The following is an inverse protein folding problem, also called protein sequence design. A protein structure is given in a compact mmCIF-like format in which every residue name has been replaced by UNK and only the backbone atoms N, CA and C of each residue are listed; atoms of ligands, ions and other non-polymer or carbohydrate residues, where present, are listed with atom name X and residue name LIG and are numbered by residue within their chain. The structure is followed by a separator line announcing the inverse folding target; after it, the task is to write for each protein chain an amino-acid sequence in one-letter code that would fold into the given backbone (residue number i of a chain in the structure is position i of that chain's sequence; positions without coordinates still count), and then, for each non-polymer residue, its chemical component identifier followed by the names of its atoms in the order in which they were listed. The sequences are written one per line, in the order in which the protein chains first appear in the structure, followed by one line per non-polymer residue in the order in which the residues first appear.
data_IF_442061944376
#
_entry.id   IF_442061944376
#
_cell.length_a   1.000
_cell.length_b   1.000
_cell.length_c   1.000
_cell.angle_alpha   90.00
_cell.angle_beta   90.00
_cell.angle_gamma   90.00
#
_symmetry.space_group_name_H-M   'P 1'
#
loop_
_entity.id
_entity.type
_entity.pdbx_description
1 polymer ?
#
# COMPACT_ATOMS: atom_id res chain seq x y z
N UNK A 1 -19.69 -2.12 -15.10
CA UNK A 1 -20.28 -0.84 -13.70
C UNK A 1 -18.99 -0.09 -13.80
N UNK A 2 -19.24 1.28 -13.11
CA UNK A 2 -18.24 2.92 -13.67
C UNK A 2 -17.30 2.25 -12.19
N UNK A 3 -17.70 1.92 -10.99
CA UNK A 3 -16.83 1.72 -9.70
C UNK A 3 -16.50 0.32 -9.43
N UNK A 4 -15.04 0.75 -9.34
CA UNK A 4 -14.05 -1.05 -9.26
C UNK A 4 -13.86 -1.52 -7.68
N UNK A 5 -14.49 -0.20 -6.61
CA UNK A 5 -13.82 -0.53 -4.77
C UNK A 5 -14.96 -0.20 -4.28
N UNK A 6 -15.71 -1.20 -4.00
CA UNK A 6 -16.41 -0.98 -2.65
C UNK A 6 -16.58 -1.22 -1.21
N UNK A 7 -17.48 -0.63 -0.45
CA UNK A 7 -16.82 -1.02 1.02
C UNK A 7 -17.66 -2.73 0.99
N UNK A 8 -17.25 -3.61 1.44
CA UNK A 8 -17.44 -4.70 1.48
C UNK A 8 -16.76 -5.25 2.71
N UNK A 9 -17.37 -6.35 3.49
CA UNK A 9 -17.20 -7.37 4.26
C UNK A 9 -15.45 -8.11 3.37
N UNK A 10 -14.47 -7.99 4.65
CA UNK A 10 -13.04 -8.44 4.09
C UNK A 10 -12.73 -7.71 3.51
N UNK A 11 -13.02 -6.33 2.75
CA UNK A 11 -12.08 -5.60 1.83
C UNK A 11 -11.08 -5.35 2.94
N UNK A 12 -9.95 -4.69 2.30
CA UNK A 12 -8.67 -4.86 2.73
C UNK A 12 -8.40 -3.06 2.33
N UNK A 13 -8.68 -2.00 3.55
CA UNK A 13 -8.47 -1.01 3.66
C UNK A 13 -6.77 -0.18 4.20
N UNK A 14 -6.44 1.06 3.56
CA UNK A 14 -5.30 1.68 4.60
C UNK A 14 -5.76 2.59 5.10
N UNK A 15 -5.24 2.95 6.27
CA UNK A 15 -5.67 4.51 7.52
C UNK A 15 -4.90 5.16 6.59
N UNK A 16 -5.76 6.26 6.61
CA UNK A 16 -4.94 7.19 6.01
C UNK A 16 -5.07 8.35 7.31
N UNK A 17 -4.89 8.49 8.42
CA UNK A 17 -4.61 9.37 9.51
C UNK A 17 -5.56 9.27 10.56
N UNK A 18 -4.46 9.55 11.76
CA UNK A 18 -4.99 9.27 13.35
C UNK A 18 -3.72 8.54 13.87
N UNK A 19 -4.25 7.73 14.92
CA UNK A 19 -3.29 6.79 15.60
C UNK A 19 -2.64 6.15 15.10
N UNK A 20 -3.44 5.01 14.42
CA UNK A 20 -3.10 4.04 13.44
C UNK A 20 -2.82 4.54 12.10
N UNK A 21 -2.97 5.42 11.54
CA UNK A 21 -1.87 6.01 10.19
C UNK A 21 -0.82 5.20 9.58
N UNK A 22 -1.07 4.72 8.49
CA UNK A 22 -0.43 3.63 7.70
C UNK A 22 -0.63 2.41 7.64
N UNK A 23 -1.71 2.02 8.71
CA UNK A 23 -1.83 0.26 8.90
C UNK A 23 -2.98 -0.42 7.78
N UNK A 24 -2.48 -1.17 7.54
CA UNK A 24 -3.58 -2.06 7.11
C UNK A 24 -4.64 -2.30 8.04
N UNK A 25 -6.09 -2.30 7.64
CA UNK A 25 -6.94 -3.12 8.06
C UNK A 25 -8.11 -3.28 7.44
N UNK A 26 -8.63 -4.81 7.80
CA UNK A 26 -10.22 -5.48 7.21
C UNK A 26 -11.32 -5.02 7.96
N UNK A 27 -12.11 -4.55 6.16
CA UNK A 27 -13.56 -4.26 7.37
C UNK A 27 -14.23 -5.73 7.57
N UNK A 28 -14.62 -5.56 8.71
CA UNK A 28 -15.20 -7.14 9.55
C UNK A 28 -17.21 -6.55 9.55
N UNK A 29 -17.20 -5.61 9.51
CA UNK A 29 -18.64 -5.11 9.58
C UNK A 29 -19.03 -3.78 9.11
N UNK A 30 -20.52 -3.34 8.43
CA UNK A 30 -20.06 -2.03 7.70
C UNK A 30 -21.72 -1.86 9.38
N UNK A 31 -20.82 -0.64 10.02
CA UNK A 31 -22.00 -0.31 11.27
C UNK A 31 -23.14 0.96 10.42
N UNK A 32 -22.81 1.87 9.96
CA UNK A 32 -23.74 3.15 9.03
C UNK A 32 -23.00 3.33 7.58
N UNK A 33 -23.56 4.15 7.12
CA UNK A 33 -23.40 5.16 6.11
C UNK A 33 -21.83 5.47 6.56
N UNK A 34 -21.18 6.01 7.36
CA UNK A 34 -19.86 6.74 7.35
C UNK A 34 -18.83 5.98 8.16
N UNK A 35 -19.51 4.86 8.84
CA UNK A 35 -18.64 4.40 9.79
C UNK A 35 -18.47 2.57 9.63
N UNK A 36 -17.26 1.88 9.83
CA UNK A 36 -16.83 0.45 9.50
C UNK A 36 -16.22 -0.15 11.04
N UNK A 37 -16.88 -1.52 11.02
CA UNK A 37 -16.24 -2.02 12.07
C UNK A 37 -14.57 -2.82 11.57
N UNK A 38 -13.71 -2.19 11.95
CA UNK A 38 -12.48 -2.85 11.30
C UNK A 38 -11.70 -3.43 12.64
N UNK A 39 -10.84 -4.78 11.94
CA UNK A 39 -9.99 -5.46 12.64
C UNK A 39 -8.53 -5.63 11.79
N UNK A 40 -7.36 -5.80 12.71
CA UNK A 40 -6.16 -6.03 12.23
C UNK A 40 -5.38 -6.93 13.30
N UNK A 41 -4.31 -7.60 12.72
CA UNK A 41 -3.55 -8.72 13.92
C UNK A 41 -3.57 -7.85 15.34
N UNK A 42 -2.57 -6.64 14.62
CA UNK A 42 -1.71 -6.31 15.78
C UNK A 42 -2.60 -4.94 16.46
N UNK A 43 -4.19 -5.36 16.24
CA UNK A 43 -4.89 -4.33 16.19
C UNK A 43 -6.17 -4.68 17.23
N UNK A 44 -7.08 -3.76 17.99
CA UNK A 44 -8.07 -4.23 18.84
C UNK A 44 -8.86 -3.75 17.86
N UNK A 45 -9.97 -4.36 17.83
CA UNK A 45 -11.34 -3.90 16.96
C UNK A 45 -11.85 -2.84 17.35
N UNK A 46 -12.04 -1.77 16.46
CA UNK A 46 -12.83 -0.72 16.46
C UNK A 46 -13.47 0.16 15.55
N UNK A 47 -14.58 0.84 15.76
CA UNK A 47 -15.05 1.68 14.55
C UNK A 47 -14.16 2.81 13.87
N UNK A 48 -14.42 2.86 12.49
CA UNK A 48 -13.54 3.95 12.30
C UNK A 48 -15.02 4.38 11.07
N UNK A 49 -14.48 5.80 10.77
CA UNK A 49 -15.26 6.02 9.88
C UNK A 49 -14.38 6.07 8.56
N UNK A 50 -15.47 5.80 7.34
CA UNK A 50 -14.24 5.43 6.07
C UNK A 50 -13.80 7.28 5.07
N UNK A 51 -14.40 7.68 5.53
CA UNK A 51 -13.25 9.03 5.71
C UNK A 51 -11.89 9.04 6.23
N UNK A 52 -11.26 7.78 7.23
CA UNK A 52 -10.26 7.92 7.31
C UNK A 52 -9.81 6.34 6.64
N UNK A 53 -10.30 5.79 5.98
CA UNK A 53 -10.09 4.50 5.19
C UNK A 53 -9.53 5.20 3.89
N UNK A 54 -8.99 4.36 2.78
CA UNK A 54 -8.66 4.07 1.24
C UNK A 54 -8.87 2.51 0.97
N UNK A 55 -9.57 2.49 0.53
CA UNK A 55 -10.25 0.68 -0.18
C UNK A 55 -9.08 0.62 -1.01
N UNK A 56 -8.44 -0.64 -0.26
CA UNK A 56 -7.47 -0.76 -1.31
C UNK A 56 -8.27 -2.35 -2.22
N UNK A 57 -7.83 -2.38 -3.52
CA UNK A 57 -8.29 -3.81 -4.33
C UNK A 57 -8.28 -4.88 -3.62
N UNK A 58 -7.57 -5.66 -2.59
CA UNK A 58 -7.49 -6.64 -1.82
C UNK A 58 -8.71 -6.88 -1.36
N UNK A 59 -9.44 -7.86 -1.74
CA UNK A 59 -10.62 -9.20 -0.62
C UNK A 59 -10.05 -10.47 -0.10
N UNK A 60 -10.16 -10.16 0.68
CA UNK A 60 -10.44 -11.51 2.06
C UNK A 60 -11.99 -12.16 2.25
N UNK A 61 -11.88 -13.26 1.15
CA UNK A 61 -13.19 -13.92 1.83
C UNK A 61 -13.70 -14.15 3.67
N UNK A 62 -14.06 -13.10 4.16
CA UNK A 62 -14.60 -13.70 5.46
C UNK A 62 -16.26 -13.42 5.78
N UNK A 63 -16.53 -14.40 6.76
CA UNK A 63 -18.04 -14.25 7.37
C UNK A 63 -17.86 -12.70 8.09
N UNK A 64 -19.06 -11.93 8.12
CA UNK A 64 -19.68 -11.02 9.09
C UNK A 64 -18.87 -11.24 10.47
N UNK A 65 -18.26 -9.97 11.11
CA UNK A 65 -17.74 -10.23 12.41
C UNK A 65 -17.01 -11.75 12.73
N UNK A 66 -15.57 -12.07 12.03
CA UNK A 66 -15.18 -13.53 12.67
C UNK A 66 -14.61 -12.82 13.60
N UNK A 67 -14.04 -14.39 14.50
CA UNK A 67 -13.21 -14.04 15.44
C UNK A 67 -11.66 -13.92 14.77
N UNK A 68 -11.13 -13.10 15.57
CA UNK A 68 -9.60 -12.51 15.65
C UNK A 68 -8.70 -13.37 14.87
N UNK A 69 -8.37 -14.90 15.55
CA UNK A 69 -8.09 -16.17 14.94
C UNK A 69 -7.87 -16.47 13.92
N UNK A 70 -9.67 -16.65 13.37
CA UNK A 70 -9.92 -16.91 12.26
C UNK A 70 -9.65 -15.83 10.95
N UNK A 71 -9.61 -14.17 11.35
CA UNK A 71 -8.94 -12.59 10.46
C UNK A 71 -7.65 -13.31 10.19
N UNK A 72 -6.52 -14.02 10.97
CA UNK A 72 -4.95 -13.93 11.15
C UNK A 72 -5.08 -15.07 9.88
N UNK A 73 -5.90 -16.21 10.34
CA UNK A 73 -5.87 -17.94 9.53
C UNK A 73 -5.95 -16.50 7.99
N UNK A 74 -7.28 -16.24 7.75
CA UNK A 74 -8.15 -15.60 6.10
C UNK A 74 -6.96 -14.84 5.58
N UNK A 75 -6.32 -13.96 6.82
CA UNK A 75 -5.38 -12.84 5.96
C UNK A 75 -3.78 -13.33 5.57
N UNK A 76 -3.46 -14.57 5.94
CA UNK A 76 -2.53 -15.40 6.11
C UNK A 76 -2.55 -16.09 4.76
N UNK A 77 -3.77 -16.69 4.83
CA UNK A 77 -4.35 -17.88 3.51
C UNK A 77 -4.54 -17.03 2.30
N UNK A 78 -5.03 -15.65 2.19
CA UNK A 78 -5.20 -14.62 0.85
C UNK A 78 -3.76 -14.09 0.69
N UNK A 79 -2.94 -14.41 1.79
CA UNK A 79 -1.30 -13.67 1.62
C UNK A 79 -1.28 -11.90 1.23
N UNK A 80 -2.33 -11.42 2.05
CA UNK A 80 -2.27 -10.08 1.86
C UNK A 80 -1.17 -9.10 1.93
N UNK A 81 -0.40 -9.43 3.07
CA UNK A 81 1.33 -8.72 3.38
C UNK A 81 1.77 -8.90 2.09
N UNK A 82 1.53 -9.66 1.39
CA UNK A 82 2.70 -9.89 0.08
C UNK A 82 2.44 -8.78 -1.22
N UNK A 83 0.81 -9.68 -1.04
CA UNK A 83 -0.19 -8.97 -2.68
C UNK A 83 -0.01 -7.38 -2.22
N UNK A 84 0.15 -6.48 -0.96
CA UNK A 84 0.32 -5.05 -0.87
C UNK A 84 1.89 -4.60 -1.00
N UNK A 85 2.89 -5.80 -0.37
CA UNK A 85 4.17 -5.03 -0.75
C UNK A 85 4.62 -5.23 -1.95
N UNK A 86 4.06 -5.99 -3.05
CA UNK A 86 3.91 -6.25 -4.14
C UNK A 86 3.12 -4.79 -5.36
N UNK A 87 1.61 -4.81 -4.47
CA UNK A 87 1.24 -3.89 -5.43
C UNK A 87 2.11 -2.22 -5.42
N UNK A 88 1.74 -1.90 -6.71
CA UNK A 88 2.01 0.19 -6.61
C UNK A 88 2.41 0.66 -5.55
N UNK A 89 1.36 1.01 -5.18
CA UNK A 89 0.88 1.61 -3.87
C UNK A 89 1.85 1.13 -2.96
N UNK A 90 2.04 -0.09 -2.05
CA UNK A 90 2.59 -0.61 -1.42
C UNK A 90 4.26 -0.13 -1.07
N UNK A 91 4.40 -0.90 -3.18
CA UNK A 91 5.80 -0.05 -3.22
C UNK A 91 6.46 1.04 -2.99
N UNK A 92 5.44 1.90 -3.41
CA UNK A 92 5.73 3.75 -3.51
C UNK A 92 5.77 3.90 -2.02
N UNK A 93 4.67 3.44 -1.13
CA UNK A 93 5.00 3.62 0.58
C UNK A 93 6.10 2.99 1.45
N UNK A 94 7.00 1.86 1.09
CA UNK A 94 7.76 1.20 1.18
C UNK A 94 9.28 2.42 0.78
N UNK A 95 9.66 2.44 -0.34
CA UNK A 95 10.42 3.42 -0.95
C UNK A 95 10.38 4.62 -0.03
N UNK A 96 9.02 5.37 0.07
CA UNK A 96 8.96 6.61 0.74
C UNK A 96 9.60 6.50 2.07
N UNK A 97 9.10 5.56 2.80
CA UNK A 97 10.28 5.11 3.96
C UNK A 97 11.46 4.93 4.21
N UNK A 98 11.81 4.44 2.99
CA UNK A 98 13.09 3.76 3.03
C UNK A 98 13.99 5.23 2.88
N UNK A 99 13.71 6.08 2.04
CA UNK A 99 14.39 7.20 1.80
C UNK A 99 13.88 8.44 3.10
N UNK A 100 13.37 8.38 3.49
CA UNK A 100 13.16 8.97 5.21
C UNK A 100 14.15 8.01 6.22
N UNK A 101 14.33 7.24 5.80
CA UNK A 101 15.35 6.61 6.82
C UNK A 101 16.87 6.75 6.54
N UNK A 102 17.37 7.45 5.20
CA UNK A 102 18.54 7.29 4.86
C UNK A 102 19.52 8.41 5.68
N UNK A 103 20.67 7.71 6.10
CA UNK A 103 21.68 9.08 7.08
C UNK A 103 22.40 10.02 5.84
N UNK A 104 23.25 10.23 6.09
CA UNK A 104 23.89 11.86 5.02
C UNK A 104 24.61 10.73 4.15
N UNK A 105 25.00 9.87 4.16
CA UNK A 105 26.37 9.04 3.52
C UNK A 105 25.69 8.45 2.69
N UNK A 106 24.57 7.76 2.52
CA UNK A 106 23.48 7.25 2.19
C UNK A 106 23.48 8.01 0.83
N UNK A 107 22.96 9.12 1.39
CA UNK A 107 22.25 10.26 0.44
C UNK A 107 23.32 10.71 -0.74
N UNK A 108 24.52 10.33 -0.11
CA UNK A 108 25.83 11.01 -0.71
C UNK A 108 26.12 9.80 -1.63
N UNK A 109 25.76 8.62 -1.67
CA UNK A 109 26.01 7.70 -2.31
C UNK A 109 25.11 7.47 -3.31
N UNK A 110 23.74 7.63 -3.12
CA UNK A 110 22.55 7.53 -3.92
C UNK A 110 22.94 9.02 -5.06
N UNK A 111 23.66 9.93 -4.38
CA UNK A 111 23.39 11.60 -5.42
C UNK A 111 24.60 10.91 -7.06
N UNK A 112 25.66 10.27 -6.41
CA UNK A 112 26.72 9.92 -6.92
C UNK A 112 26.37 8.84 -8.59
N UNK A 113 25.36 7.41 -7.67
CA UNK A 113 24.91 6.57 -8.23
C UNK A 113 24.36 7.53 -9.20
N UNK A 114 23.27 8.12 -9.03
CA UNK A 114 22.35 8.80 -10.01
C UNK A 114 23.07 9.54 -10.97
N UNK A 115 24.25 10.39 -10.78
CA UNK A 115 24.59 11.21 -11.63
C UNK A 115 25.25 10.05 -12.58
N UNK A 116 26.29 9.12 -12.22
CA UNK A 116 26.64 8.11 -13.49
C UNK A 116 25.23 7.66 -13.95
N UNK A 117 24.39 7.28 -13.43
CA UNK A 117 23.64 6.67 -14.43
C UNK A 117 23.02 7.41 -15.37
N UNK A 118 22.42 8.89 -15.13
CA UNK A 118 22.08 9.56 -16.38
C UNK A 118 23.07 10.28 -16.64
N UNK A 119 24.06 9.87 -16.80
CA UNK A 119 25.79 10.08 -18.06
C UNK A 119 25.14 8.54 -18.83
N UNK A 120 25.32 7.93 -18.81
CA UNK A 120 24.87 6.62 -19.41
C UNK A 120 23.68 6.70 -20.09
N UNK A 121 22.41 6.76 -19.76
CA UNK A 121 21.55 7.34 -19.95
C UNK A 121 21.10 8.07 -21.52
N UNK A 122 22.06 8.92 -21.00
CA UNK A 122 21.67 10.74 -21.87
C UNK A 122 22.85 10.09 -23.20
N UNK A 123 24.21 9.53 -22.97
CA UNK A 123 24.72 9.02 -23.99
C UNK A 123 23.67 8.02 -25.00
N UNK A 124 23.49 6.75 -24.49
CA UNK A 124 22.46 5.77 -25.42
C UNK A 124 21.45 6.89 -26.35
N UNK A 125 20.77 7.62 -25.53
CA UNK A 125 19.68 8.76 -26.34
C UNK A 125 20.20 9.23 -27.47
N UNK A 126 21.04 9.83 -27.09
CA UNK A 126 22.21 10.43 -28.03
C UNK A 126 22.53 9.90 -29.38
N UNK A 127 22.82 8.71 -28.89
CA UNK A 127 23.11 7.82 -29.65
C UNK A 127 21.57 7.38 -30.56
N UNK A 128 20.54 6.81 -29.87
CA UNK A 128 19.09 7.18 -30.84
C UNK A 128 19.09 7.79 -31.48
N UNK A 129 18.94 8.99 -31.14
CA UNK A 129 18.27 10.48 -31.50
C UNK A 129 19.02 10.77 -32.83
N UNK A 130 20.32 10.43 -33.12
CA UNK A 130 21.35 10.73 -33.93
C UNK A 130 21.10 9.58 -35.68
N UNK A 131 20.77 8.36 -34.83
CA UNK A 131 20.07 6.67 -35.75
C UNK A 131 18.29 7.63 -36.37
N UNK A 132 17.37 8.52 -35.53
CA UNK A 132 16.42 8.57 -36.12
C UNK A 132 16.47 9.87 -37.08
N UNK A 133 17.16 10.67 -36.81
CA UNK A 133 17.82 11.70 -37.46
C UNK A 133 18.43 11.83 -39.06
N UNK A 134 19.49 10.82 -38.98
CA UNK A 134 19.80 10.09 -40.24
C UNK A 134 19.13 9.67 -40.84
#
# INVERSE_FOLDING_TARGET
MVFKRYVEIGRVALVNYGKDHGKLVVIVDVVDQNRALVDAPDMERIQMNFKRLSLTDIVIAINRVPKKKALIEAMEKADVKNKWEKSSWGRKLIVQKRRASLNDFDRFKIMLAKIKKAGVVRQELSKLKKEITA
#
